data_IF_471376047478
#
_entry.id   IF_471376047478
#
_cell.length_a   1.000
_cell.length_b   1.000
_cell.length_c   1.000
_cell.angle_alpha   90.00
_cell.angle_beta   90.00
_cell.angle_gamma   90.00
#
_symmetry.space_group_name_H-M   'P 1'
#
loop_
_entity.id
_entity.type
_entity.pdbx_description
1 polymer ?
#
# COMPACT_ATOMS: atom_id res chain seq x y z
N UNK A 1 -3.67 -16.21 -14.73
CA UNK A 1 -2.30 -16.62 -14.34
C UNK A 1 -1.38 -16.37 -15.51
N UNK A 2 -0.72 -14.67 -15.27
CA UNK A 2 0.02 -14.49 -16.41
C UNK A 2 1.85 -15.22 -16.10
N UNK A 3 1.84 -15.71 -16.47
CA UNK A 3 3.17 -16.30 -16.77
C UNK A 3 3.88 -15.24 -17.58
N UNK A 4 4.42 -14.37 -16.66
CA UNK A 4 5.58 -13.62 -17.07
C UNK A 4 7.05 -13.07 -16.70
N UNK A 5 7.88 -14.50 -17.01
CA UNK A 5 8.98 -14.39 -16.78
C UNK A 5 10.12 -15.60 -17.10
N UNK A 6 9.65 -15.85 -18.39
CA UNK A 6 10.49 -16.32 -19.29
C UNK A 6 10.50 -15.77 -20.77
N UNK A 7 11.64 -15.45 -21.36
CA UNK A 7 12.03 -14.78 -22.63
C UNK A 7 11.21 -15.05 -24.12
N UNK A 8 10.39 -15.20 -24.18
CA UNK A 8 9.77 -15.10 -25.67
C UNK A 8 9.73 -14.16 -25.93
N UNK A 9 9.78 -13.42 -27.21
CA UNK A 9 9.27 -11.96 -27.78
C UNK A 9 7.40 -11.80 -27.67
N UNK A 10 7.17 -11.26 -26.67
CA UNK A 10 6.05 -10.98 -26.43
C UNK A 10 5.89 -10.08 -27.45
N UNK A 11 4.43 -10.18 -28.25
CA UNK A 11 4.26 -9.39 -29.42
C UNK A 11 3.58 -8.46 -28.44
N UNK A 12 4.16 -7.02 -29.57
CA UNK A 12 3.84 -5.48 -28.86
C UNK A 12 2.52 -5.84 -28.14
N UNK A 13 2.37 -5.18 -27.43
CA UNK A 13 0.70 -4.58 -26.60
C UNK A 13 0.02 -3.80 -27.75
N UNK A 14 -0.58 -3.84 -28.78
CA UNK A 14 -1.51 -2.74 -29.72
C UNK A 14 -2.60 -2.03 -29.24
N UNK A 15 -3.00 -2.31 -27.80
CA UNK A 15 -4.10 -1.76 -26.90
C UNK A 15 -4.62 -2.13 -25.91
N UNK A 16 -4.70 -1.20 -24.86
CA UNK A 16 -4.65 -1.06 -23.41
C UNK A 16 -6.22 -0.92 -22.87
N UNK A 17 -7.00 -1.95 -22.49
CA UNK A 17 -8.46 -1.24 -21.97
C UNK A 17 -9.48 -0.98 -23.08
N UNK A 18 -9.13 -1.52 -24.24
CA UNK A 18 -9.98 -1.19 -25.37
C UNK A 18 -9.50 0.10 -26.20
N UNK A 19 -8.38 0.58 -25.70
CA UNK A 19 -7.86 2.00 -26.25
C UNK A 19 -6.13 1.63 -26.82
N UNK A 20 -6.63 1.73 -28.45
CA UNK A 20 -5.11 1.65 -28.91
C UNK A 20 -3.84 2.47 -28.77
N UNK A 21 -3.09 1.55 -28.75
CA UNK A 21 -1.16 2.43 -28.00
C UNK A 21 -1.10 3.44 -28.97
N UNK A 22 -1.23 3.55 -30.37
CA UNK A 22 -1.38 4.31 -31.13
C UNK A 22 -1.90 6.06 -30.76
N UNK A 23 -3.02 6.19 -30.58
CA UNK A 23 -3.88 6.39 -30.69
C UNK A 23 -3.68 7.56 -28.78
N UNK A 24 -3.22 6.64 -28.07
CA UNK A 24 -2.75 7.05 -26.84
C UNK A 24 -1.35 7.96 -27.08
N UNK A 25 -0.49 7.50 -27.42
CA UNK A 25 0.74 8.10 -28.23
C UNK A 25 0.55 9.61 -29.02
N UNK A 26 0.07 9.14 -30.16
CA UNK A 26 -0.81 10.72 -30.76
C UNK A 26 -0.90 11.75 -29.48
N UNK A 27 -1.81 11.47 -28.94
CA UNK A 27 -2.39 12.04 -27.98
C UNK A 27 -1.55 12.66 -27.11
N UNK A 28 -0.88 12.27 -26.12
CA UNK A 28 -0.37 12.22 -25.17
C UNK A 28 1.53 12.89 -25.06
N UNK A 29 1.83 12.16 -26.50
CA UNK A 29 3.17 11.81 -27.09
C UNK A 29 4.22 10.58 -26.45
N UNK A 30 5.24 10.78 -25.81
CA UNK A 30 6.27 9.69 -25.50
C UNK A 30 7.57 9.69 -25.48
N UNK A 31 7.90 9.38 -24.10
CA UNK A 31 7.67 8.07 -23.22
C UNK A 31 6.34 8.67 -22.52
N UNK A 32 5.45 7.21 -22.40
CA UNK A 32 4.05 7.14 -21.88
C UNK A 32 4.24 6.29 -20.81
N UNK A 33 3.96 6.58 -19.45
CA UNK A 33 3.36 5.32 -18.77
C UNK A 33 1.91 5.28 -18.78
N UNK A 34 1.40 3.99 -19.63
CA UNK A 34 -0.09 3.50 -19.36
C UNK A 34 -0.63 2.26 -18.46
N UNK A 35 -1.87 3.02 -17.48
CA UNK A 35 -1.76 1.74 -16.72
C UNK A 35 -3.55 1.59 -16.72
N UNK A 36 -3.38 -0.38 -16.95
CA UNK A 36 -4.93 -0.52 -17.21
C UNK A 36 -5.73 -0.89 -15.64
N UNK A 37 -6.75 -0.10 -15.66
CA UNK A 37 -7.54 -0.20 -14.53
C UNK A 37 -8.08 -1.39 -14.37
N UNK A 38 -8.70 -1.85 -15.34
CA UNK A 38 -9.02 -3.28 -15.16
C UNK A 38 -8.30 -4.30 -14.88
N UNK A 39 -7.02 -4.45 -15.15
CA UNK A 39 -6.07 -5.40 -14.80
C UNK A 39 -5.54 -5.07 -12.78
N UNK A 40 -5.37 -3.72 -12.70
CA UNK A 40 -5.17 -3.19 -11.38
C UNK A 40 -6.78 -3.92 -10.60
N UNK A 41 -8.22 -3.95 -10.93
CA UNK A 41 -8.95 -4.71 -10.12
C UNK A 41 -9.04 -5.96 -9.97
N UNK A 42 -8.63 -6.75 -11.21
CA UNK A 42 -8.70 -8.25 -11.13
C UNK A 42 -7.68 -8.22 -10.60
N UNK A 43 -6.58 -8.28 -10.67
CA UNK A 43 -5.35 -8.29 -9.72
C UNK A 43 -5.40 -8.31 -8.10
N UNK A 44 -5.93 -7.49 -7.63
CA UNK A 44 -6.68 -7.08 -6.73
C UNK A 44 -7.92 -8.08 -6.34
N UNK A 45 -9.31 -8.33 -7.07
CA UNK A 45 -10.11 -9.55 -6.37
C UNK A 45 -9.30 -10.77 -6.57
N UNK A 46 -8.69 -11.28 -7.51
CA UNK A 46 -8.01 -12.78 -7.85
C UNK A 46 -6.83 -12.72 -6.38
N UNK A 47 -6.24 -12.15 -5.68
CA UNK A 47 -5.38 -11.97 -4.72
C UNK A 47 -6.40 -12.25 -3.22
N UNK A 48 -7.35 -10.82 -3.20
CA UNK A 48 -8.30 -11.33 -2.24
C UNK A 48 -8.78 -13.13 -2.40
N UNK A 49 -9.10 -13.17 -3.48
CA UNK A 49 -10.42 -14.97 -3.36
C UNK A 49 -9.27 -15.80 -3.13
N UNK A 50 -8.15 -15.54 -3.53
CA UNK A 50 -7.49 -16.75 -3.04
C UNK A 50 -6.99 -16.75 -1.65
N UNK A 51 -6.96 -15.83 -1.27
CA UNK A 51 -6.57 -15.87 0.86
C UNK A 51 -8.42 -15.75 1.09
N UNK A 52 -9.69 -15.01 0.95
CA UNK A 52 -10.49 -15.51 1.78
C UNK A 52 -11.60 -16.71 1.49
N UNK A 53 -10.74 -17.19 0.71
CA UNK A 53 -11.76 -19.04 0.24
C UNK A 53 -10.69 -19.38 1.24
N UNK A 54 -9.73 -19.39 2.16
CA UNK A 54 -8.80 -20.55 2.88
C UNK A 54 -9.30 -19.42 4.47
N UNK A 55 -9.37 -18.24 4.47
CA UNK A 55 -9.40 -17.53 6.04
C UNK A 55 -10.77 -16.85 5.84
N UNK A 56 -11.35 -16.33 7.16
CA UNK A 56 -11.98 -15.37 7.39
C UNK A 56 -12.15 -14.08 7.47
N UNK A 57 -10.88 -13.57 7.82
CA UNK A 57 -10.37 -12.41 8.22
C UNK A 57 -9.51 -12.58 7.32
N UNK A 58 -9.31 -11.71 6.15
CA UNK A 58 -8.45 -10.96 4.94
C UNK A 58 -8.55 -9.77 4.87
N UNK A 59 -7.47 -8.79 5.26
CA UNK A 59 -7.67 -7.46 4.63
C UNK A 59 -5.91 -7.04 3.89
N UNK A 60 -6.34 -6.61 2.66
CA UNK A 60 -5.40 -6.03 1.82
C UNK A 60 -4.69 -4.89 2.22
N UNK A 61 -3.56 -4.67 1.85
CA UNK A 61 -3.07 -3.22 1.46
C UNK A 61 -2.45 -3.08 0.54
N UNK A 62 -2.62 -1.82 0.26
CA UNK A 62 -1.70 -1.25 -0.84
C UNK A 62 -0.74 -0.48 -0.29
N UNK A 63 0.40 -1.13 -0.81
CA UNK A 63 2.07 -0.29 -0.30
C UNK A 63 2.25 0.89 -1.20
N UNK A 64 2.04 1.80 -0.27
CA UNK A 64 2.71 3.26 -1.67
C UNK A 64 3.69 3.53 -2.17
N UNK A 65 4.66 2.71 -2.07
CA UNK A 65 6.05 2.76 -2.31
C UNK A 65 5.97 2.47 -3.39
N UNK A 66 5.33 1.05 -3.92
CA UNK A 66 4.97 0.67 -5.34
C UNK A 66 4.30 1.40 -6.39
N UNK A 67 3.72 2.38 -6.11
CA UNK A 67 3.05 3.05 -7.26
C UNK A 67 2.38 4.02 -6.50
N UNK A 68 2.58 5.34 -5.77
CA UNK A 68 1.70 6.62 -5.05
C UNK A 68 0.80 7.54 -5.94
N UNK A 69 0.77 7.02 -7.09
CA UNK A 69 -0.17 7.79 -8.24
C UNK A 69 -1.94 7.71 -7.44
N UNK A 70 -2.46 9.27 -6.95
CA UNK A 70 -4.11 9.00 -6.34
C UNK A 70 -4.73 7.98 -6.95
N UNK A 71 -4.39 8.51 -8.75
CA UNK A 71 -5.52 7.21 -9.24
C UNK A 71 -5.39 5.47 -8.83
N UNK A 72 -4.33 5.29 -9.24
CA UNK A 72 -3.82 4.17 -8.85
C UNK A 72 -4.05 3.71 -7.18
N UNK A 73 -3.69 4.40 -6.32
CA UNK A 73 -4.34 4.38 -4.71
C UNK A 73 -5.64 4.07 -4.78
N UNK A 74 -6.34 4.65 -5.42
CA UNK A 74 -8.34 4.96 -5.67
C UNK A 74 -8.92 3.89 -6.06
N UNK A 75 -8.22 3.67 -7.04
CA UNK A 75 -8.68 2.37 -7.42
C UNK A 75 -8.62 1.14 -6.34
N UNK A 76 -7.65 0.96 -5.66
CA UNK A 76 -7.10 -0.18 -4.76
C UNK A 76 -8.41 0.16 -3.47
N UNK A 77 -8.31 0.98 -3.07
CA UNK A 77 -8.92 1.77 -2.17
C UNK A 77 -10.72 1.80 -2.64
N UNK A 78 -10.85 1.65 -3.61
CA UNK A 78 -12.71 1.48 -3.74
C UNK A 78 -12.72 -0.42 -4.32
N UNK A 79 -11.64 -0.40 -4.48
CA UNK A 79 -11.59 -1.96 -4.12
C UNK A 79 -12.03 -2.77 -2.67
N UNK A 80 -11.43 -2.22 -1.53
CA UNK A 80 -11.48 -2.25 -0.17
C UNK A 80 -9.72 -2.49 0.39
N UNK A 81 -9.00 -2.11 -0.11
CA UNK A 81 -7.48 -2.06 0.03
C UNK A 81 -7.16 -0.53 1.19
N UNK A 82 -7.10 -1.59 2.69
CA UNK A 82 -6.31 -0.26 3.66
C UNK A 82 -4.98 0.31 2.73
N UNK A 83 -4.41 1.45 3.04
CA UNK A 83 -2.88 1.91 3.34
C UNK A 83 -2.18 0.95 3.75
N UNK A 84 -1.02 0.61 3.34
CA UNK A 84 0.50 0.37 3.73
C UNK A 84 1.41 1.57 3.49
N UNK A 85 1.72 2.28 4.48
CA UNK A 85 2.70 3.30 4.47
C UNK A 85 4.27 3.24 4.55
N UNK A 86 5.72 3.50 4.40
CA UNK A 86 7.15 3.64 5.26
C UNK A 86 7.37 5.00 5.60
N UNK A 87 6.86 6.11 5.18
CA UNK A 87 7.02 7.50 5.53
C UNK A 87 5.90 8.54 5.79
N UNK A 88 6.24 9.51 6.68
CA UNK A 88 5.06 10.41 6.28
C UNK A 88 4.40 11.23 5.56
N UNK A 89 5.20 10.90 4.72
CA UNK A 89 4.72 11.96 3.25
C UNK A 89 3.66 11.06 2.63
N UNK A 90 3.61 9.32 2.51
CA UNK A 90 2.91 8.72 2.19
C UNK A 90 1.77 8.48 2.78
N UNK A 91 1.90 8.72 4.63
CA UNK A 91 1.01 9.01 5.40
C UNK A 91 0.08 9.67 5.24
N UNK A 92 0.41 11.48 5.19
CA UNK A 92 -0.11 12.46 4.66
C UNK A 92 -0.91 12.05 3.43
N UNK A 93 -0.01 11.77 2.06
CA UNK A 93 -0.79 11.61 1.05
C UNK A 93 -2.30 10.36 1.65
N UNK A 94 -2.28 9.36 1.99
CA UNK A 94 -3.52 8.51 2.56
C UNK A 94 -4.44 9.10 2.90
N UNK A 95 -3.82 10.20 4.21
CA UNK A 95 -4.89 11.04 4.79
C UNK A 95 -5.32 11.72 3.96
N UNK A 96 -4.77 12.45 3.18
CA UNK A 96 -5.56 13.61 1.73
C UNK A 96 -6.29 12.93 1.12
N UNK A 97 -6.37 11.73 0.97
CA UNK A 97 -7.22 10.72 0.01
C UNK A 97 -8.80 10.27 1.03
N UNK A 98 -8.76 10.69 2.45
CA UNK A 98 -9.84 10.07 2.63
C UNK A 98 -9.65 8.98 4.01
N UNK A 99 -8.56 8.56 3.64
CA UNK A 99 -8.41 6.92 4.37
C UNK A 99 -8.03 7.01 5.82
N UNK A 100 -9.02 6.67 6.59
CA UNK A 100 -8.82 7.26 8.21
C UNK A 100 -7.68 6.27 8.55
N UNK A 101 -7.27 7.17 10.20
CA UNK A 101 -5.64 6.67 10.53
C UNK A 101 -6.04 4.70 10.78
N UNK A 102 -7.27 4.36 11.23
CA UNK A 102 -7.61 3.33 11.68
C UNK A 102 -6.95 1.68 10.46
N UNK A 103 -7.84 2.26 9.08
CA UNK A 103 -7.49 1.85 7.81
C UNK A 103 -6.02 2.15 7.48
N UNK A 104 -4.94 2.87 7.74
CA UNK A 104 -3.57 2.61 7.49
C UNK A 104 -2.68 1.88 8.38
N UNK A 105 -1.77 1.02 7.86
CA UNK A 105 -0.44 0.20 8.39
C UNK A 105 0.65 1.38 8.39
N UNK A 106 1.06 1.49 9.33
CA UNK A 106 2.19 3.09 9.26
C UNK A 106 3.93 1.37 9.52
N UNK A 107 4.31 1.48 8.58
CA UNK A 107 5.53 0.74 8.24
C UNK A 107 6.78 1.25 8.47
N UNK A 108 8.09 1.00 7.94
CA UNK A 108 9.48 1.55 7.38
C UNK A 108 9.92 1.87 8.73
N UNK A 109 11.63 2.07 9.02
CA UNK A 109 12.49 1.94 9.42
C UNK A 109 12.33 2.72 10.52
N UNK A 110 11.90 4.35 10.58
CA UNK A 110 11.98 5.45 11.04
C UNK A 110 10.97 6.21 10.56
N UNK A 111 10.60 6.50 11.67
CA UNK A 111 9.03 7.38 12.26
C UNK A 111 9.60 8.22 12.94
N UNK A 112 9.11 9.65 12.47
CA UNK A 112 9.43 11.32 12.86
C UNK A 112 8.57 10.57 14.11
N UNK A 113 9.22 11.82 15.73
CA UNK A 113 7.83 11.43 16.68
C UNK A 113 7.34 11.89 15.97
N UNK A 114 6.83 12.81 15.59
CA UNK A 114 5.45 13.65 15.74
C UNK A 114 4.57 13.14 14.64
N UNK A 115 5.03 12.41 13.72
CA UNK A 115 4.60 11.29 12.40
C UNK A 115 3.73 10.10 13.33
N UNK A 116 4.22 9.92 14.09
CA UNK A 116 4.31 8.56 15.37
C UNK A 116 3.19 9.54 16.25
N UNK A 117 3.38 10.06 16.84
CA UNK A 117 2.38 10.60 17.59
C UNK A 117 1.26 10.75 16.81
N UNK A 118 0.92 11.27 16.11
CA UNK A 118 -0.21 11.72 15.17
C UNK A 118 -0.73 9.82 14.69
N UNK A 119 -0.37 8.86 14.34
CA UNK A 119 -0.69 7.94 13.73
C UNK A 119 -1.09 7.25 15.07
N UNK A 120 -0.51 7.31 16.23
CA UNK A 120 -0.89 6.49 17.61
C UNK A 120 -2.38 7.27 17.65
N UNK A 121 -2.67 8.54 17.75
CA UNK A 121 -3.81 9.50 18.01
C UNK A 121 -4.94 9.37 17.07
N UNK A 122 -4.45 8.71 15.41
CA UNK A 122 -5.39 8.80 14.50
C UNK A 122 -5.62 6.84 14.12
N UNK A 123 -5.40 6.43 15.31
CA UNK A 123 -5.33 5.10 15.59
C UNK A 123 -4.78 4.11 14.23
N UNK A 124 -3.49 4.19 13.63
CA UNK A 124 -3.39 3.66 12.94
C UNK A 124 -2.44 2.33 13.36
N UNK A 125 -2.52 1.92 12.52
CA UNK A 125 -1.50 0.37 12.91
C UNK A 125 -0.05 0.55 12.82
N UNK A 126 0.48 0.48 13.67
CA UNK A 126 2.08 0.78 13.91
C UNK A 126 2.64 -0.52 13.66
N UNK A 127 3.90 -0.23 12.79
CA UNK A 127 4.63 -1.80 12.75
C UNK A 127 5.85 -1.49 13.26
N UNK A 128 6.43 -1.76 14.65
CA UNK A 128 7.08 -1.52 14.73
C UNK A 128 9.06 -2.04 14.02
N UNK A 129 9.70 -1.42 14.02
CA UNK A 129 11.17 -2.04 13.04
C UNK A 129 12.18 -1.92 14.01
N UNK A 130 12.33 -1.25 15.12
CA UNK A 130 13.40 -1.23 15.70
C UNK A 130 12.94 -0.82 17.52
N UNK A 131 13.90 -0.87 18.47
CA UNK A 131 13.73 -0.77 19.86
C UNK A 131 13.59 0.97 19.95
N UNK A 132 14.55 1.66 19.52
CA UNK A 132 14.30 3.18 19.49
C UNK A 132 12.58 3.71 19.14
N UNK A 133 11.78 2.70 18.47
CA UNK A 133 10.55 3.40 18.20
C UNK A 133 10.05 3.04 19.36
N UNK A 134 10.00 1.25 19.44
CA UNK A 134 9.64 1.17 20.79
C UNK A 134 9.68 1.82 21.81
N UNK A 135 10.80 2.39 22.51
CA UNK A 135 10.63 3.10 23.20
C UNK A 135 9.64 4.77 22.99
N UNK A 136 9.89 5.43 22.06
CA UNK A 136 9.06 6.14 21.52
C UNK A 136 7.41 5.97 21.63
N UNK A 137 7.00 4.49 21.14
CA UNK A 137 5.70 4.30 21.99
C UNK A 137 5.51 3.96 23.06
N UNK A 138 6.19 3.67 24.20
CA UNK A 138 6.05 3.78 24.99
C UNK A 138 6.38 4.88 25.96
N UNK A 139 6.59 5.77 25.60
CA UNK A 139 6.80 7.33 26.36
C UNK A 139 5.32 7.69 25.77
N UNK A 140 4.56 7.77 24.38
CA UNK A 140 3.60 8.09 24.08
C UNK A 140 2.87 7.76 24.71
N UNK A 141 2.66 6.26 25.03
CA UNK A 141 1.41 5.35 25.97
C UNK A 141 1.20 6.13 27.08
N UNK A 142 2.16 6.64 27.65
CA UNK A 142 2.79 6.79 29.40
C UNK A 142 2.12 8.25 29.47
N UNK A 143 2.43 9.18 28.53
CA UNK A 143 2.09 10.02 28.49
C UNK A 143 0.32 10.58 28.02
N UNK A 144 -0.46 9.43 26.79
CA UNK A 144 -1.94 9.62 26.49
C UNK A 144 -2.39 8.77 27.80
N UNK A 145 -1.51 8.41 28.64
CA UNK A 145 -2.63 6.75 29.43
C UNK A 145 -3.08 5.96 28.62
N UNK A 146 -2.86 5.87 27.52
CA UNK A 146 -3.52 4.60 26.49
C UNK A 146 -2.88 3.60 26.15
N UNK A 147 -3.49 2.46 25.88
CA UNK A 147 -2.88 0.89 25.23
C UNK A 147 -2.97 1.64 23.66
N UNK A 148 -1.41 0.94 23.40
CA UNK A 148 -1.49 1.27 21.74
C UNK A 148 -1.41 -0.20 21.29
N UNK A 149 -1.80 -0.57 20.21
CA UNK A 149 -1.82 -1.51 19.61
C UNK A 149 -0.37 -1.75 18.68
N UNK A 150 0.31 -2.51 18.27
CA UNK A 150 1.42 -2.72 17.82
C UNK A 150 1.50 -3.96 16.94
N UNK A 151 2.51 -4.05 16.05
CA UNK A 151 2.88 -5.12 15.37
C UNK A 151 4.14 -5.09 15.37
N UNK A 152 5.08 -6.18 15.86
CA UNK A 152 6.88 -6.05 15.59
C UNK A 152 7.23 -6.84 14.52
N UNK A 153 8.10 -6.36 13.71
CA UNK A 153 8.38 -6.35 12.65
C UNK A 153 9.76 -8.02 13.09
N UNK A 154 9.61 -8.86 13.02
CA UNK A 154 10.09 -10.10 12.77
C UNK A 154 11.60 -10.41 11.88
N UNK A 155 12.80 -10.52 11.96
CA UNK A 155 13.45 -11.24 11.05
C UNK A 155 13.21 -12.32 11.62
N UNK A 156 13.48 -13.68 10.54
CA UNK A 156 13.70 -15.00 11.13
C UNK A 156 14.78 -15.56 10.36
N UNK A 157 15.90 -15.62 11.05
CA UNK A 157 17.09 -16.41 10.64
C UNK A 157 16.55 -17.70 10.47
N UNK A 158 15.81 -18.20 8.81
CA UNK A 158 15.33 -19.49 8.19
C UNK A 158 16.67 -20.42 7.48
N UNK A 159 17.83 -20.56 8.12
CA UNK A 159 18.58 -21.41 7.87
C UNK A 159 19.77 -21.21 6.72
#
# INVERSE_FOLDING_TARGET
>A
MNAQAHGQSANACEAIDGVAVSDLIKQHGSPLYVFSESNLRESYRELHKAFSSRYADVQLAWSYKTNYLKAICAVFHQEGAIAEVVSDFEYEKARAMGIPGSDIIFNGPYKQPEALERAVNEGAKIQIDNMDELLNLIHIAEQKQQIINVAIRIYMDSG
#
